data_IF_727131895107
#
_entry.id   IF_727131895107
#
_cell.length_a   1.000
_cell.length_b   1.000
_cell.length_c   1.000
_cell.angle_alpha   90.00
_cell.angle_beta   90.00
_cell.angle_gamma   90.00
#
_symmetry.space_group_name_H-M   'P 1'
#
loop_
_entity.id
_entity.type
_entity.pdbx_description
1 polymer ?
#
# COMPACT_ATOMS: atom_id res chain seq x y z
N UNK A 1 -1.32 5.38 -10.40
CA UNK A 1 -2.14 4.49 -10.69
C UNK A 1 -3.24 4.98 -11.98
N UNK A 2 -3.62 6.27 -12.37
CA UNK A 2 -4.85 6.43 -13.03
C UNK A 2 -3.74 6.86 -14.44
N UNK A 3 -2.98 7.47 -14.21
CA UNK A 3 -2.04 7.70 -15.97
C UNK A 3 -2.00 6.29 -16.33
N UNK A 4 -0.92 5.17 -15.44
CA UNK A 4 -0.60 3.77 -15.88
C UNK A 4 -1.81 2.93 -16.54
N UNK A 5 -2.76 3.31 -15.90
CA UNK A 5 -4.63 2.63 -16.34
C UNK A 5 -4.97 2.99 -17.66
N UNK A 6 -5.32 4.60 -17.87
CA UNK A 6 -5.13 4.89 -18.89
C UNK A 6 -4.24 4.88 -20.32
N UNK A 7 -2.91 4.71 -19.90
CA UNK A 7 -1.86 4.08 -21.06
C UNK A 7 -2.06 2.70 -21.32
N UNK A 8 -2.48 1.84 -20.48
CA UNK A 8 -2.75 0.89 -20.62
C UNK A 8 -4.04 0.51 -21.81
N UNK A 9 -5.25 1.30 -21.75
CA UNK A 9 -6.09 1.04 -22.18
C UNK A 9 -6.22 1.69 -23.66
N UNK A 10 -5.52 3.31 -23.65
CA UNK A 10 -5.01 3.08 -25.09
C UNK A 10 -4.27 2.74 -25.27
N UNK A 11 -3.47 1.98 -25.51
CA UNK A 11 -2.75 0.88 -26.27
C UNK A 11 -3.10 -0.17 -26.18
N UNK A 12 -4.12 -0.89 -25.73
CA UNK A 12 -4.84 -1.66 -26.47
C UNK A 12 -5.29 -1.81 -27.29
N UNK A 13 -5.82 -0.54 -27.91
CA UNK A 13 -6.40 -0.38 -28.90
C UNK A 13 -5.30 -0.34 -30.56
N UNK A 14 -3.95 0.02 -29.88
CA UNK A 14 -3.46 -0.15 -31.15
C UNK A 14 -2.28 -2.09 -30.92
N UNK A 15 -2.81 -2.56 -30.32
CA UNK A 15 -2.57 -4.16 -30.82
C UNK A 15 -2.97 -5.30 -31.75
N UNK A 16 -1.96 -5.41 -32.46
CA UNK A 16 -2.30 -5.99 -33.62
C UNK A 16 -3.22 -7.29 -33.54
N UNK A 17 -3.91 -7.48 -34.82
CA UNK A 17 -4.87 -8.47 -34.42
C UNK A 17 -4.41 -9.72 -34.08
N UNK A 18 -4.85 -10.95 -33.28
CA UNK A 18 -4.90 -12.03 -32.58
C UNK A 18 -4.17 -11.95 -31.33
N UNK A 19 -3.84 -10.65 -30.81
CA UNK A 19 -2.50 -10.32 -29.92
C UNK A 19 -3.59 -9.84 -28.42
N UNK A 20 -4.49 -9.06 -28.78
CA UNK A 20 -5.14 -8.54 -27.82
C UNK A 20 -5.55 -9.17 -26.58
N UNK A 21 -5.61 -10.93 -26.37
CA UNK A 21 -6.10 -11.39 -25.72
C UNK A 21 -4.74 -11.45 -24.58
N UNK A 22 -3.80 -11.68 -25.30
CA UNK A 22 -2.70 -11.80 -24.54
C UNK A 22 -2.08 -10.54 -24.18
N UNK A 23 -2.37 -9.52 -24.66
CA UNK A 23 -2.48 -8.20 -24.17
C UNK A 23 -2.98 -7.63 -22.75
N UNK A 24 -4.50 -8.20 -23.14
CA UNK A 24 -5.66 -7.78 -21.33
C UNK A 24 -5.08 -8.82 -20.74
N UNK A 25 -4.46 -9.49 -20.89
CA UNK A 25 -4.05 -10.91 -20.13
C UNK A 25 -2.71 -10.48 -19.16
N UNK A 26 -2.22 -10.12 -19.63
CA UNK A 26 -0.68 -9.82 -18.97
C UNK A 26 -0.83 -8.61 -18.77
N UNK A 27 -0.72 -7.43 -19.60
CA UNK A 27 -0.84 -6.22 -18.81
C UNK A 27 -2.08 -5.25 -18.76
N UNK A 28 -3.18 -5.52 -19.52
CA UNK A 28 -4.34 -4.37 -19.40
C UNK A 28 -5.43 -4.85 -17.97
N UNK A 29 -5.22 -6.21 -17.66
CA UNK A 29 -6.22 -6.45 -16.58
C UNK A 29 -5.35 -6.16 -15.64
N UNK A 30 -3.95 -6.79 -15.23
CA UNK A 30 -3.68 -6.44 -14.23
C UNK A 30 -3.29 -5.38 -13.61
N UNK A 31 -3.04 -4.00 -14.48
CA UNK A 31 -2.85 -2.53 -14.34
C UNK A 31 -3.98 -2.15 -14.19
N UNK A 32 -5.11 -2.58 -14.81
CA UNK A 32 -6.46 -1.94 -14.04
C UNK A 32 -7.22 -1.95 -13.48
N UNK A 33 -7.02 -3.74 -12.83
CA UNK A 33 -7.50 -4.15 -11.51
C UNK A 33 -6.76 -3.13 -10.75
N UNK A 34 -5.24 -3.71 -10.48
CA UNK A 34 -4.84 -2.84 -9.29
C UNK A 34 -5.00 -1.02 -9.43
N UNK A 35 -5.42 -0.63 -10.45
CA UNK A 35 -5.82 0.81 -10.35
C UNK A 35 -7.60 1.21 -10.17
N UNK A 36 -8.43 0.01 -10.20
CA UNK A 36 -9.77 0.13 -9.53
C UNK A 36 -9.93 -0.74 -8.05
N UNK A 37 -8.63 -0.84 -7.33
CA UNK A 37 -8.63 -1.80 -6.38
C UNK A 37 -8.01 -0.76 -5.37
N UNK A 38 -7.35 0.28 -6.08
CA UNK A 38 -6.69 1.53 -5.40
C UNK A 38 -7.59 2.59 -5.18
N UNK A 39 -8.45 2.69 -6.44
CA UNK A 39 -9.64 3.57 -6.14
C UNK A 39 -10.91 3.14 -5.22
N UNK A 40 -10.73 2.21 -5.15
CA UNK A 40 -12.03 1.49 -3.97
C UNK A 40 -11.77 1.73 -2.64
N UNK A 41 -10.45 1.78 -2.31
CA UNK A 41 -10.19 1.90 -1.26
C UNK A 41 -9.47 3.48 -0.47
N UNK A 42 -9.62 4.51 -1.59
CA UNK A 42 -9.36 5.74 -1.57
C UNK A 42 -10.62 6.50 -1.74
N UNK A 43 -11.36 5.93 -2.22
CA UNK A 43 -12.24 6.60 -2.61
C UNK A 43 -13.54 6.36 -0.82
N UNK A 44 -12.83 5.28 -0.19
CA UNK A 44 -14.01 4.87 0.45
C UNK A 44 -13.36 5.33 1.86
N UNK A 45 -12.12 5.61 1.48
CA UNK A 45 -11.26 6.85 2.62
C UNK A 45 -12.24 8.11 2.60
N UNK A 46 -12.14 8.72 1.44
CA UNK A 46 -12.53 9.85 1.44
C UNK A 46 -14.45 9.90 1.56
N UNK A 47 -14.93 9.01 1.86
CA UNK A 47 -16.49 8.70 1.52
C UNK A 47 -16.38 8.63 3.21
N UNK A 48 -15.54 8.11 4.32
CA UNK A 48 -15.78 7.96 5.38
C UNK A 48 -15.56 9.63 6.05
N UNK A 49 -14.90 9.99 5.45
CA UNK A 49 -14.24 11.58 5.70
C UNK A 49 -15.50 13.12 5.23
N UNK A 50 -16.60 12.30 4.49
CA UNK A 50 -17.09 13.01 3.95
C UNK A 50 -17.02 13.74 2.75
N UNK A 51 -15.97 13.58 2.29
CA UNK A 51 -15.03 14.18 0.95
C UNK A 51 -15.87 13.78 0.07
N UNK A 52 -16.55 12.37 0.02
CA UNK A 52 -16.61 11.54 -1.84
C UNK A 52 -17.81 10.71 -1.51
N UNK A 53 -18.60 10.98 -2.45
CA UNK A 53 -19.48 9.58 -2.42
C UNK A 53 -19.17 8.22 -2.07
N UNK A 54 -20.16 7.18 -1.67
CA UNK A 54 -19.58 5.87 -1.48
C UNK A 54 -19.84 4.91 -3.20
N UNK A 55 -20.49 5.78 -3.74
CA UNK A 55 -20.68 5.24 -5.02
C UNK A 55 -19.51 5.11 -6.05
N UNK A 56 -18.79 5.57 -5.76
CA UNK A 56 -17.04 6.02 -6.34
C UNK A 56 -16.38 4.39 -6.13
N UNK A 57 -16.54 4.24 -4.63
CA UNK A 57 -15.60 2.93 -4.38
C UNK A 57 -16.17 1.70 -4.98
N UNK A 58 -18.29 1.64 -4.57
CA UNK A 58 -18.68 0.36 -5.20
C UNK A 58 -18.46 0.43 -7.06
N UNK A 59 -18.44 1.64 -7.59
CA UNK A 59 -18.23 1.64 -8.96
C UNK A 59 -16.84 1.25 -9.15
N UNK A 60 -15.88 1.24 -8.65
CA UNK A 60 -14.74 0.57 -8.51
C UNK A 60 -14.11 -0.72 -8.23
N UNK A 61 -15.06 -1.23 -7.39
CA UNK A 61 -15.25 -2.54 -7.34
C UNK A 61 -16.00 -3.56 -7.88
N UNK A 62 -16.99 -3.07 -8.90
CA UNK A 62 -17.76 -3.21 -9.99
C UNK A 62 -17.11 -3.11 -10.91
N UNK A 63 -16.21 -2.48 -11.48
CA UNK A 63 -15.17 -2.46 -12.45
C UNK A 63 -14.01 -3.66 -12.39
N UNK A 64 -13.40 -4.10 -10.99
CA UNK A 64 -13.29 -5.23 -10.90
C UNK A 64 -13.20 -6.69 -10.99
N UNK A 65 -15.20 -6.29 -10.56
CA UNK A 65 -15.77 -7.66 -11.24
C UNK A 65 -16.19 -7.93 -12.64
N UNK A 66 -16.50 -6.79 -13.45
CA UNK A 66 -16.18 -6.79 -14.65
C UNK A 66 -15.38 -7.26 -15.48
N UNK A 67 -14.05 -6.81 -15.03
CA UNK A 67 -12.68 -6.93 -15.57
C UNK A 67 -12.45 -8.58 -15.64
N UNK A 68 -12.46 -8.84 -14.50
CA UNK A 68 -12.19 -10.69 -13.66
C UNK A 68 -13.30 -11.45 -14.80
N UNK A 69 -14.61 -10.74 -15.03
CA UNK A 69 -15.78 -11.85 -15.98
C UNK A 69 -14.98 -11.69 -17.06
N UNK A 70 -14.75 -10.54 -17.54
CA UNK A 70 -13.72 -10.57 -19.13
C UNK A 70 -12.29 -11.50 -19.12
N UNK A 71 -12.05 -11.49 -18.16
CA UNK A 71 -10.48 -12.50 -18.04
C UNK A 71 -11.28 -13.90 -18.42
N UNK A 72 -12.22 -14.38 -17.39
CA UNK A 72 -12.37 -15.81 -17.30
C UNK A 72 -13.53 -16.23 -19.00
N UNK A 73 -14.28 -15.07 -19.24
CA UNK A 73 -15.60 -15.54 -20.39
C UNK A 73 -15.54 -14.76 -21.44
N UNK A 74 -14.28 -13.87 -21.79
CA UNK A 74 -15.04 -13.00 -22.34
C UNK A 74 -13.64 -12.74 -23.66
N UNK A 75 -12.68 -13.52 -23.17
CA UNK A 75 -11.19 -13.64 -24.25
C UNK A 75 -11.77 -15.36 -24.91
N UNK A 76 -11.36 -14.57 -26.12
CA UNK A 76 -11.28 -16.00 -27.38
C UNK A 76 -10.35 -16.88 -27.61
N UNK A 77 -10.03 -17.64 -26.17
CA UNK A 77 -9.21 -18.78 -25.39
C UNK A 77 -10.01 -20.02 -25.31
N UNK A 78 -11.43 -20.29 -25.84
CA UNK A 78 -11.79 -21.60 -26.36
C UNK A 78 -12.05 -21.72 -24.57
N UNK A 79 -12.14 -21.08 -23.73
CA UNK A 79 -12.17 -21.34 -21.92
C UNK A 79 -11.40 -21.50 -21.23
N UNK A 80 -10.12 -22.02 -22.02
CA UNK A 80 -8.83 -22.20 -20.91
C UNK A 80 -8.31 -21.87 -19.85
N UNK A 81 -8.81 -20.15 -19.64
CA UNK A 81 -8.73 -19.64 -18.91
C UNK A 81 -9.99 -19.30 -17.85
N UNK A 82 -11.13 -20.22 -18.03
CA UNK A 82 -12.37 -20.18 -17.19
C UNK A 82 -11.86 -20.05 -16.03
N UNK A 83 -12.33 -19.81 -15.10
CA UNK A 83 -12.04 -19.36 -13.56
C UNK A 83 -10.95 -19.56 -12.67
N UNK A 84 -10.08 -18.64 -13.81
CA UNK A 84 -8.57 -19.02 -13.32
C UNK A 84 -8.41 -17.50 -12.66
N UNK A 85 -8.67 -16.47 -12.95
CA UNK A 85 -9.19 -15.30 -12.04
C UNK A 85 -10.44 -15.34 -10.72
N UNK A 86 -9.89 -14.70 -10.07
CA UNK A 86 -11.20 -13.94 -8.90
C UNK A 86 -10.97 -13.10 -8.42
N UNK A 87 -11.97 -12.11 -8.59
CA UNK A 87 -12.28 -10.76 -7.92
C UNK A 87 -12.35 -10.84 -6.36
N UNK A 88 -12.33 -11.89 -5.51
CA UNK A 88 -12.41 -12.45 -4.14
C UNK A 88 -11.72 -13.44 -3.65
N UNK A 89 -10.04 -13.25 -4.20
CA UNK A 89 -9.77 -14.43 -3.55
C UNK A 89 -8.85 -14.96 -2.31
N UNK A 90 -9.63 -15.92 -2.17
CA UNK A 90 -9.69 -16.53 -0.47
C UNK A 90 -10.40 -16.02 0.02
N UNK A 91 -11.24 -15.10 -0.19
CA UNK A 91 -12.43 -14.19 0.14
C UNK A 91 -12.26 -13.41 1.79
N UNK A 92 -10.68 -12.70 0.87
CA UNK A 92 -10.07 -12.10 2.25
C UNK A 92 -10.62 -10.78 1.91
N UNK A 93 -10.92 -9.95 3.44
CA UNK A 93 -11.44 -8.75 3.47
C UNK A 93 -11.49 -7.21 2.57
N UNK A 94 -10.18 -7.81 1.88
CA UNK A 94 -9.93 -6.56 1.50
C UNK A 94 -10.03 -6.88 0.09
N UNK A 95 -10.56 -7.60 -0.62
CA UNK A 95 -11.30 -7.74 -1.89
C UNK A 95 -12.69 -7.64 -1.91
N UNK A 96 -13.30 -7.87 -0.70
CA UNK A 96 -14.62 -7.43 -0.89
C UNK A 96 -15.11 -6.26 -1.02
N UNK A 97 -16.43 -5.74 -1.32
CA UNK A 97 -16.41 -4.29 -1.01
C UNK A 97 -16.57 -3.53 0.59
N UNK A 98 -16.19 -2.53 0.43
CA UNK A 98 -15.22 -1.65 1.60
C UNK A 98 -16.63 -1.74 2.90
N UNK A 99 -16.56 -2.49 3.63
CA UNK A 99 -17.57 -2.35 4.97
C UNK A 99 -17.55 -0.98 5.78
N UNK A 100 -18.87 -0.20 5.14
CA UNK A 100 -19.47 1.25 5.75
C UNK A 100 -18.98 1.25 7.38
N UNK A 101 -19.38 0.51 8.16
CA UNK A 101 -19.76 -0.09 9.38
C UNK A 101 -18.40 0.89 9.99
N UNK A 102 -17.04 0.10 9.69
CA UNK A 102 -15.93 0.59 10.00
C UNK A 102 -15.56 1.95 9.94
N UNK A 103 -16.47 2.36 11.33
CA UNK A 103 -15.93 3.75 12.04
C UNK A 103 -14.35 4.11 11.65
N UNK A 104 -13.76 4.67 11.15
CA UNK A 104 -12.16 5.53 11.95
C UNK A 104 -11.83 5.71 13.41
N UNK A 105 -10.77 5.06 13.69
CA UNK A 105 -10.65 5.99 14.79
C UNK A 105 -10.14 7.71 14.49
N UNK A 106 -10.87 8.29 15.26
CA UNK A 106 -10.32 9.84 14.95
C UNK A 106 -8.82 9.45 14.73
N UNK A 107 -8.48 10.11 13.54
CA UNK A 107 -6.66 9.99 13.91
C UNK A 107 -6.34 10.97 15.09
N UNK A 108 -5.75 11.02 15.95
CA UNK A 108 -5.06 11.28 17.13
C UNK A 108 -4.60 12.86 16.13
N UNK A 109 -5.24 14.12 16.63
CA UNK A 109 -5.04 15.03 16.55
C UNK A 109 -3.64 15.21 16.32
N UNK A 110 -3.53 15.49 15.34
CA UNK A 110 -1.76 15.89 15.29
C UNK A 110 -1.48 16.70 16.54
N UNK A 111 -0.79 16.37 16.99
CA UNK A 111 -0.38 17.28 18.34
C UNK A 111 1.12 18.83 17.64
N UNK A 112 0.51 19.66 17.76
CA UNK A 112 1.18 20.60 17.64
C UNK A 112 2.99 20.89 17.38
N UNK A 113 3.36 20.01 17.66
CA UNK A 113 4.58 20.20 18.10
C UNK A 113 5.28 18.67 18.06
N UNK A 114 4.96 17.78 16.76
CA UNK A 114 5.65 16.82 16.65
C UNK A 114 6.95 16.97 15.72
N UNK A 115 7.97 16.61 16.23
CA UNK A 115 9.34 16.72 15.60
C UNK A 115 9.52 15.42 14.97
N UNK A 116 10.03 15.29 13.99
CA UNK A 116 10.85 14.46 13.39
C UNK A 116 12.16 14.04 13.03
N UNK A 117 12.66 13.18 13.18
CA UNK A 117 14.17 12.91 12.86
C UNK A 117 14.22 11.80 11.96
N UNK A 118 15.04 12.19 10.61
CA UNK A 118 15.51 10.42 10.39
C UNK A 118 16.57 9.98 11.20
N UNK A 119 16.69 8.34 11.82
CA UNK A 119 17.27 7.45 12.42
C UNK A 119 18.83 7.74 11.85
N UNK A 120 18.88 7.57 10.45
CA UNK A 120 20.13 7.86 10.14
C UNK A 120 21.07 9.04 10.41
N UNK A 121 20.50 10.10 10.30
CA UNK A 121 20.93 10.97 10.58
C UNK A 121 21.24 11.72 12.49
N UNK A 122 20.26 11.30 13.03
CA UNK A 122 20.45 11.35 14.43
C UNK A 122 21.26 9.90 15.41
N UNK A 123 21.53 8.83 14.35
CA UNK A 123 22.10 7.49 15.22
C UNK A 123 23.69 7.89 15.06
N UNK A 124 24.58 7.60 16.08
CA UNK A 124 25.60 6.99 16.38
C UNK A 124 25.94 5.77 16.57
N UNK A 125 27.18 5.27 16.41
CA UNK A 125 27.61 4.16 16.69
C UNK A 125 27.67 3.06 15.57
N UNK A 126 27.35 1.83 15.63
CA UNK A 126 27.87 0.62 14.89
C UNK A 126 25.93 0.03 14.14
N UNK A 127 25.85 1.09 13.30
CA UNK A 127 24.45 0.56 12.19
C UNK A 127 24.86 0.97 10.80
N UNK A 128 23.84 0.06 9.94
CA UNK A 128 24.09 0.47 8.84
C UNK A 128 22.91 1.14 8.14
N UNK A 129 23.23 2.18 7.26
CA UNK A 129 22.59 2.94 6.92
C UNK A 129 21.42 2.32 5.63
N UNK A 130 20.27 2.45 5.64
CA UNK A 130 19.04 1.16 4.49
C UNK A 130 18.74 2.47 3.79
N UNK A 131 18.97 2.28 2.14
CA UNK A 131 18.31 3.47 1.34
C UNK A 131 17.22 2.73 0.92
N UNK A 132 15.96 3.70 0.83
CA UNK A 132 14.88 3.17 -0.04
C UNK A 132 13.62 2.87 0.86
N UNK A 133 14.25 2.73 2.19
CA UNK A 133 12.47 2.07 3.33
C UNK A 133 12.78 3.14 4.48
N UNK A 134 12.23 3.65 5.40
CA UNK A 134 12.08 4.52 6.83
C UNK A 134 11.30 5.54 5.94
N UNK A 135 11.54 6.37 7.10
CA UNK A 135 11.35 7.89 6.85
C UNK A 135 12.43 8.62 6.02
N UNK A 136 11.68 9.32 5.26
CA UNK A 136 12.04 10.31 3.49
C UNK A 136 12.90 8.93 3.04
N UNK A 137 13.12 7.71 3.60
CA UNK A 137 13.57 6.61 2.38
C UNK A 137 14.73 6.47 3.05
N UNK A 138 15.16 6.51 4.45
CA UNK A 138 16.33 6.29 5.50
C UNK A 138 16.15 5.14 6.45
N UNK A 139 16.80 3.97 6.25
CA UNK A 139 16.61 3.61 7.59
C UNK A 139 18.10 3.00 8.59
N UNK A 140 18.00 2.82 10.05
CA UNK A 140 19.06 2.63 10.59
C UNK A 140 18.88 1.06 10.91
N UNK A 141 19.77 0.31 10.36
CA UNK A 141 19.66 -0.82 10.53
C UNK A 141 20.51 -1.41 11.99
N UNK A 142 20.16 -2.07 12.80
CA UNK A 142 21.29 -2.32 14.20
C UNK A 142 21.88 -3.77 13.69
N UNK A 143 22.83 -4.05 13.79
CA UNK A 143 23.25 -5.30 13.86
C UNK A 143 23.48 -6.19 15.04
N UNK A 144 22.92 -7.06 15.03
CA UNK A 144 22.73 -8.53 16.40
C UNK A 144 23.80 -7.75 17.68
N UNK A 145 23.05 -7.80 18.34
CA UNK A 145 24.44 -7.42 19.74
C UNK A 145 25.38 -5.80 19.63
N UNK A 146 24.68 -5.53 18.57
CA UNK A 146 25.31 -3.20 19.08
C UNK A 146 24.48 -3.04 19.37
N UNK A 147 24.79 -1.70 20.09
CA UNK A 147 23.90 -0.52 20.24
C UNK A 147 24.33 0.71 19.34
N UNK A 148 23.12 1.21 19.38
CA UNK A 148 22.97 2.63 18.49
C UNK A 148 22.34 3.78 19.69
N UNK A 149 23.32 5.14 19.56
CA UNK A 149 22.64 5.84 20.70
C UNK A 149 22.26 7.08 19.45
N UNK A 150 20.86 7.33 19.82
CA UNK A 150 20.16 8.66 18.91
C UNK A 150 20.44 9.98 19.86
N UNK A 151 21.01 10.71 19.13
CA UNK A 151 21.20 12.61 20.03
C UNK A 151 20.15 13.51 18.57
N UNK A 152 18.73 13.69 19.50
CA UNK A 152 18.11 14.24 18.72
C UNK A 152 18.15 15.80 19.38
N UNK A 153 18.39 16.98 18.13
CA UNK A 153 18.56 17.62 18.49
C UNK A 153 17.30 18.86 18.62
N UNK A 154 17.66 20.03 19.53
CA UNK A 154 16.81 20.96 19.81
C UNK A 154 15.69 20.08 20.56
N UNK A 155 16.10 18.98 21.34
CA UNK A 155 15.12 18.42 22.06
C UNK A 155 14.45 19.48 23.57
N UNK A 156 13.45 19.43 23.85
CA UNK A 156 12.98 20.49 24.78
C UNK A 156 13.20 19.66 25.99
N UNK A 157 13.25 20.95 27.03
CA UNK A 157 14.26 20.26 28.45
C UNK A 157 12.87 19.67 29.31
N UNK A 158 11.76 19.85 29.19
CA UNK A 158 10.32 19.64 29.74
C UNK A 158 10.31 18.08 28.91
N UNK A 159 9.39 17.35 29.97
CA UNK A 159 9.43 15.53 29.21
C UNK A 159 8.63 15.92 28.38
N UNK A 160 9.02 14.54 27.40
CA UNK A 160 8.60 14.46 25.91
C UNK A 160 8.64 13.14 25.85
N UNK A 161 7.39 12.76 24.94
CA UNK A 161 7.01 11.59 24.66
C UNK A 161 7.98 11.22 23.27
N UNK A 162 8.64 10.07 22.89
CA UNK A 162 9.37 9.77 22.18
C UNK A 162 8.68 8.41 21.41
N UNK A 163 7.74 8.98 20.17
CA UNK A 163 7.53 7.55 19.45
C UNK A 163 8.72 7.09 18.60
N UNK A 164 9.57 5.61 18.69
CA UNK A 164 10.23 5.21 17.37
C UNK A 164 9.53 3.89 16.63
N UNK A 165 9.91 4.70 15.45
CA UNK A 165 9.13 3.71 14.19
C UNK A 165 10.02 2.64 14.16
N UNK A 166 9.45 1.35 14.02
CA UNK A 166 10.42 0.52 13.85
C UNK A 166 9.86 -0.03 12.32
N UNK A 167 10.85 -0.43 11.40
CA UNK A 167 10.31 -1.30 10.10
C UNK A 167 10.25 -2.83 10.11
N UNK A 168 8.87 -3.02 10.13
CA UNK A 168 8.58 -4.47 10.39
C UNK A 168 9.31 -5.19 9.41
N UNK A 169 9.93 -6.08 10.39
CA UNK A 169 10.75 -7.15 10.12
C UNK A 169 10.29 -8.77 10.43
N UNK A 170 10.40 -9.98 10.23
CA UNK A 170 10.54 -11.42 9.94
C UNK A 170 10.54 -11.11 11.82
N UNK A 171 9.54 -11.61 12.91
CA UNK A 171 10.11 -12.10 14.18
C UNK A 171 10.97 -13.26 13.98
N UNK A 172 12.20 -13.16 14.66
CA UNK A 172 13.41 -14.03 15.15
C UNK A 172 12.94 -14.51 16.19
N UNK A 173 13.19 -15.23 16.62
CA UNK A 173 13.13 -16.00 17.97
C UNK A 173 14.37 -15.25 19.08
N UNK A 174 13.75 -14.96 20.05
CA UNK A 174 15.18 -14.22 20.85
C UNK A 174 15.58 -12.93 20.83
N UNK A 175 14.68 -12.47 19.50
CA UNK A 175 15.00 -10.44 18.94
C UNK A 175 14.29 -9.80 20.44
N UNK A 176 14.99 -9.46 21.03
CA UNK A 176 14.39 -8.17 21.64
C UNK A 176 15.38 -6.40 21.79
N UNK A 177 14.46 -5.53 21.66
CA UNK A 177 14.94 -4.70 21.08
C UNK A 177 15.13 -3.94 22.49
N UNK A 178 15.51 -3.06 23.26
CA UNK A 178 15.62 -2.54 24.67
C UNK A 178 16.08 -1.04 24.50
N UNK A 179 15.11 -0.24 24.71
CA UNK A 179 15.62 0.98 25.04
C UNK A 179 15.26 1.52 26.05
N UNK A 180 16.95 2.83 25.99
CA UNK A 180 17.24 3.43 27.77
C UNK A 180 17.17 4.86 26.93
N UNK A 181 16.47 5.47 28.01
CA UNK A 181 16.11 6.94 27.71
C UNK A 181 17.15 7.29 28.71
#
# INVERSE_FOLDING_TARGET
YQTVSHEAGRRSAQICDGREDVYFQLVKYPVQAAAEMNKKMLYAQLARHGEADWGRSDAAYDSIVSLTRIYNTGIRNNGKWHRMMDHQPRRLPVFEPVDRSVTMKPMKEERAAIRRWNAVECAKGDFVPCEGLGYEGKAAVIPKEKEVTFELPDCPSDSVEVEVRLLPSHPVEGTQLRFTI
#
